data_IF_315600300320
#
_entry.id   IF_315600300320
#
_cell.length_a   1.000
_cell.length_b   1.000
_cell.length_c   1.000
_cell.angle_alpha   90.00
_cell.angle_beta   90.00
_cell.angle_gamma   90.00
#
_symmetry.space_group_name_H-M   'P 1'
#
loop_
_entity.id
_entity.type
_entity.pdbx_description
1 polymer ?
#
# COMPACT_ATOMS: atom_id res chain seq x y z
N UNK A 1 48.76 35.19 9.46
CA UNK A 1 48.99 33.71 10.85
C UNK A 1 47.87 33.14 11.03
N UNK A 2 48.42 32.04 10.07
CA UNK A 2 47.12 30.77 10.09
C UNK A 2 46.59 30.47 11.63
N UNK A 3 45.79 29.83 11.14
CA UNK A 3 45.30 28.08 11.83
C UNK A 3 43.83 28.17 12.29
N UNK A 4 43.17 27.89 11.23
CA UNK A 4 41.68 26.97 11.38
C UNK A 4 42.31 25.88 11.17
N UNK A 5 42.62 25.02 12.76
CA UNK A 5 43.00 23.76 12.63
C UNK A 5 41.65 22.81 12.58
N UNK A 6 40.91 22.72 11.21
CA UNK A 6 39.75 21.54 10.78
C UNK A 6 40.48 19.95 11.34
N UNK A 7 39.80 19.77 12.30
CA UNK A 7 39.93 18.43 13.07
C UNK A 7 39.78 17.35 12.16
N UNK A 8 40.82 16.87 10.92
CA UNK A 8 40.27 15.72 10.06
C UNK A 8 40.05 14.60 10.48
N UNK A 9 39.21 14.29 10.95
CA UNK A 9 38.62 12.95 11.51
C UNK A 9 38.99 12.08 10.63
N UNK A 10 39.63 10.71 11.26
CA UNK A 10 40.60 9.32 10.72
C UNK A 10 39.19 8.97 9.61
N UNK A 11 39.62 9.12 8.54
CA UNK A 11 38.79 8.24 7.56
C UNK A 11 39.31 6.68 7.39
N UNK A 12 38.29 6.10 7.99
CA UNK A 12 38.01 4.75 8.38
C UNK A 12 37.35 3.76 7.31
N UNK A 13 38.19 2.85 7.13
CA UNK A 13 37.19 0.94 5.74
C UNK A 13 37.00 0.15 6.76
N UNK A 14 36.23 -0.54 6.30
CA UNK A 14 35.63 -1.78 6.85
C UNK A 14 35.97 -2.84 5.92
N UNK A 15 36.13 -3.98 6.20
CA UNK A 15 36.13 -5.28 5.27
C UNK A 15 35.31 -5.28 4.46
N UNK A 16 34.09 -4.76 4.88
CA UNK A 16 32.77 -5.12 3.78
C UNK A 16 32.71 -3.98 2.88
N UNK A 17 34.15 -3.48 2.52
CA UNK A 17 34.03 -2.73 1.68
C UNK A 17 33.62 -0.78 1.90
N UNK A 18 33.04 -0.67 2.76
CA UNK A 18 32.00 0.35 3.30
C UNK A 18 32.97 1.25 3.87
N UNK A 19 32.58 2.80 4.07
CA UNK A 19 33.64 3.73 4.60
C UNK A 19 34.07 4.79 3.81
N UNK A 20 35.22 5.21 3.77
CA UNK A 20 36.09 5.71 3.06
C UNK A 20 36.38 5.04 1.61
N UNK A 21 36.77 5.61 0.70
CA UNK A 21 37.44 5.01 -0.45
C UNK A 21 39.03 4.49 -0.15
N UNK A 22 39.58 3.33 -0.82
CA UNK A 22 40.74 2.92 -0.47
C UNK A 22 41.72 3.39 -0.45
N UNK A 23 41.86 4.55 -1.68
CA UNK A 23 43.16 5.45 -1.81
C UNK A 23 42.29 6.65 -0.91
N UNK A 24 41.62 7.15 -0.19
CA UNK A 24 41.62 7.87 0.98
C UNK A 24 41.98 7.71 2.30
N UNK A 25 41.67 6.18 2.84
CA UNK A 25 41.46 5.32 4.11
C UNK A 25 43.12 5.37 4.73
N UNK A 26 42.71 5.91 5.94
CA UNK A 26 43.97 5.85 6.62
C UNK A 26 44.14 5.08 7.69
N UNK A 27 42.60 3.97 7.58
CA UNK A 27 42.82 2.91 8.94
C UNK A 27 41.71 2.27 7.76
N UNK A 28 42.29 0.64 7.54
CA UNK A 28 41.04 -0.28 7.46
C UNK A 28 40.68 -1.62 7.99
N UNK A 29 39.45 -1.36 8.96
CA UNK A 29 39.28 -2.36 9.58
C UNK A 29 39.17 -3.74 9.08
N UNK A 30 39.67 -4.83 9.71
CA UNK A 30 39.08 -5.98 9.40
C UNK A 30 37.59 -6.76 10.02
N UNK A 31 37.19 -6.11 10.75
CA UNK A 31 35.58 -6.23 11.11
C UNK A 31 34.37 -5.28 9.90
N UNK A 32 33.50 -6.04 9.93
CA UNK A 32 32.27 -5.01 9.55
C UNK A 32 32.37 -3.99 9.89
N UNK A 33 30.96 -3.19 9.17
CA UNK A 33 30.42 -2.17 9.59
C UNK A 33 29.90 -1.75 10.79
N UNK A 34 30.02 -1.19 11.76
CA UNK A 34 28.25 -1.39 12.11
C UNK A 34 26.96 -1.46 11.58
N UNK A 35 26.75 -0.85 10.63
CA UNK A 35 25.42 -0.82 9.28
C UNK A 35 25.97 -2.39 9.38
N UNK A 36 26.72 -3.02 8.70
CA UNK A 36 26.36 -4.07 8.37
C UNK A 36 26.74 -5.68 9.10
N UNK A 37 26.87 -5.44 10.37
CA UNK A 37 26.44 -6.36 11.35
C UNK A 37 25.09 -5.86 12.02
N UNK A 38 24.45 -5.21 11.78
CA UNK A 38 23.20 -4.94 12.39
C UNK A 38 22.17 -5.56 11.34
N UNK A 39 22.51 -4.72 10.15
CA UNK A 39 21.28 -5.96 9.12
C UNK A 39 21.91 -7.42 8.88
N UNK A 40 23.18 -8.03 9.25
CA UNK A 40 23.59 -9.27 9.65
C UNK A 40 22.34 -10.04 10.59
N UNK A 41 22.55 -9.55 12.20
CA UNK A 41 21.70 -9.74 13.53
C UNK A 41 20.48 -10.17 12.92
N UNK A 42 19.93 -9.00 12.17
CA UNK A 42 18.19 -8.29 11.60
C UNK A 42 17.81 -9.29 10.84
N UNK A 43 18.86 -10.63 9.97
CA UNK A 43 18.63 -11.50 9.16
C UNK A 43 18.37 -10.10 7.93
N UNK A 44 18.81 -9.06 7.53
CA UNK A 44 18.77 -8.36 6.27
C UNK A 44 19.36 -7.98 5.42
N UNK A 45 19.24 -7.86 4.14
CA UNK A 45 20.17 -7.28 3.46
C UNK A 45 20.33 -5.79 2.65
N UNK A 46 21.38 -5.32 2.80
CA UNK A 46 22.02 -3.48 2.51
C UNK A 46 20.63 -3.47 1.05
N UNK A 47 20.33 -4.36 0.23
CA UNK A 47 19.53 -3.67 -0.52
C UNK A 47 17.90 -3.55 0.02
N UNK A 48 17.54 -4.37 0.49
CA UNK A 48 16.37 -4.46 1.75
C UNK A 48 16.15 -2.71 2.17
N UNK A 49 17.22 -2.01 2.93
CA UNK A 49 17.39 -1.13 3.22
C UNK A 49 17.19 0.11 2.46
N UNK A 50 18.21 0.09 1.52
CA UNK A 50 17.90 1.04 0.11
C UNK A 50 16.70 1.34 -0.43
N UNK A 51 16.00 -0.30 -0.50
CA UNK A 51 14.38 0.30 -1.13
C UNK A 51 13.64 1.03 0.14
N UNK A 52 13.89 0.92 1.02
CA UNK A 52 13.16 2.00 2.43
C UNK A 52 13.31 3.08 2.23
N UNK A 53 14.98 3.78 1.73
CA UNK A 53 14.78 4.74 1.58
C UNK A 53 14.61 5.90 0.36
N UNK A 54 14.09 7.48 0.83
CA UNK A 54 13.74 8.32 0.10
C UNK A 54 15.09 7.55 -1.26
N UNK A 55 14.66 8.36 -2.48
CA UNK A 55 15.74 8.45 -3.63
C UNK A 55 16.65 9.38 -2.86
N UNK A 56 16.72 10.66 -2.51
CA UNK A 56 17.81 11.74 -2.66
C UNK A 56 18.51 11.03 -1.39
N UNK A 57 18.27 10.05 -0.53
CA UNK A 57 19.37 9.77 0.68
C UNK A 57 19.48 7.85 0.40
N UNK A 58 19.86 7.72 -0.93
CA UNK A 58 19.75 5.85 -1.63
C UNK A 58 21.37 6.43 -1.40
N UNK A 59 21.85 6.94 -2.31
CA UNK A 59 23.54 7.10 -2.46
C UNK A 59 24.22 6.94 -1.71
N UNK A 60 23.95 7.78 -0.50
CA UNK A 60 24.73 8.41 0.52
C UNK A 60 24.28 7.08 1.69
N UNK A 61 23.29 6.95 1.74
CA UNK A 61 23.13 4.91 2.59
C UNK A 61 23.69 3.98 2.03
N UNK A 62 23.80 3.97 0.73
CA UNK A 62 24.63 2.91 -0.05
C UNK A 62 26.15 2.74 0.86
N UNK A 63 26.85 4.04 0.90
CA UNK A 63 28.10 3.81 1.50
C UNK A 63 28.15 4.23 3.42
N UNK A 64 26.71 4.23 3.83
CA UNK A 64 26.87 4.58 5.01
C UNK A 64 27.33 3.39 6.24
N UNK A 65 27.74 3.95 7.08
CA UNK A 65 28.68 2.89 8.35
C UNK A 65 27.88 2.89 9.46
N UNK A 66 27.31 4.50 9.72
CA UNK A 66 26.76 4.77 11.21
C UNK A 66 25.49 4.34 11.52
N UNK A 67 25.02 3.26 12.35
CA UNK A 67 23.45 3.37 12.69
C UNK A 67 22.73 4.26 13.26
N UNK A 68 23.68 5.46 13.68
CA UNK A 68 22.78 6.47 14.04
C UNK A 68 22.57 7.81 12.91
N UNK A 69 22.83 7.43 11.47
CA UNK A 69 22.63 8.38 10.71
C UNK A 69 21.30 8.16 10.55
N UNK A 70 20.45 9.47 10.43
CA UNK A 70 19.46 9.78 9.76
C UNK A 70 19.32 9.92 8.59
N UNK A 71 18.13 9.56 8.36
CA UNK A 71 17.52 9.84 6.32
C UNK A 71 16.27 9.89 6.38
N UNK A 72 15.49 10.39 5.45
CA UNK A 72 13.84 9.98 5.46
C UNK A 72 13.84 8.82 5.01
N UNK A 73 12.68 8.17 5.44
CA UNK A 73 12.42 6.56 4.77
C UNK A 73 11.31 6.85 4.12
N UNK A 74 10.65 6.04 3.46
CA UNK A 74 9.04 5.45 2.93
C UNK A 74 8.39 4.31 3.75
N UNK A 75 7.36 4.40 4.01
CA UNK A 75 6.87 4.09 4.64
C UNK A 75 6.10 2.61 4.03
N UNK A 76 6.55 1.38 4.12
CA UNK A 76 6.10 0.41 3.29
C UNK A 76 4.01 -0.09 3.46
N UNK A 77 3.66 0.36 4.54
CA UNK A 77 2.07 0.60 4.76
C UNK A 77 2.03 2.22 4.63
N UNK A 78 2.65 2.51 3.43
CA UNK A 78 1.71 4.21 2.34
C UNK A 78 1.93 4.95 3.20
N UNK A 79 2.09 5.30 4.91
CA UNK A 79 2.28 6.65 5.10
C UNK A 79 3.32 7.53 4.85
N UNK A 80 3.33 8.71 4.91
CA UNK A 80 3.87 9.52 4.45
C UNK A 80 5.15 9.27 4.91
N UNK A 81 6.32 9.90 4.16
CA UNK A 81 7.61 9.87 4.71
C UNK A 81 7.73 10.46 6.04
N UNK A 82 8.91 9.51 6.79
CA UNK A 82 9.35 9.67 7.61
C UNK A 82 11.04 9.79 8.03
N UNK A 83 11.57 10.31 9.17
CA UNK A 83 12.41 10.94 9.73
C UNK A 83 13.26 9.96 10.21
N UNK A 84 14.07 8.83 10.61
CA UNK A 84 14.48 8.24 11.47
C UNK A 84 15.99 8.02 11.19
N UNK A 85 16.74 7.21 12.49
CA UNK A 85 17.85 7.00 12.28
C UNK A 85 17.99 5.51 11.38
N UNK A 86 18.75 4.58 11.36
CA UNK A 86 18.98 3.24 10.38
C UNK A 86 18.89 2.32 11.80
N UNK A 87 19.25 2.87 12.86
CA UNK A 87 18.49 2.33 13.94
C UNK A 87 17.41 1.82 14.26
N UNK A 88 16.72 2.89 14.25
CA UNK A 88 15.68 2.84 14.75
C UNK A 88 14.57 2.08 13.30
N UNK A 89 14.77 2.42 12.16
CA UNK A 89 14.36 1.72 11.13
C UNK A 89 14.73 0.17 10.92
N UNK A 90 15.88 -0.20 11.52
CA UNK A 90 15.75 -1.84 11.28
C UNK A 90 15.43 -2.18 13.01
N UNK A 91 15.35 -1.61 14.16
CA UNK A 91 15.26 -2.74 15.39
C UNK A 91 13.89 -1.96 16.08
N UNK A 92 13.87 -0.61 15.45
CA UNK A 92 12.86 0.71 16.23
C UNK A 92 11.24 -0.09 15.46
N UNK A 93 10.32 0.58 15.97
CA UNK A 93 8.72 0.22 15.69
C UNK A 93 8.55 1.43 13.88
N UNK A 94 10.08 1.55 13.50
CA UNK A 94 9.85 2.00 12.16
C UNK A 94 8.60 3.55 12.06
N UNK A 95 8.16 3.52 11.03
CA UNK A 95 7.51 4.81 10.81
C UNK A 95 6.13 5.10 11.92
N UNK A 96 6.67 6.54 12.53
CA UNK A 96 5.89 6.73 13.68
C UNK A 96 4.48 6.99 13.90
N UNK A 97 3.55 7.13 12.30
CA UNK A 97 2.78 6.44 12.13
C UNK A 97 1.74 4.94 12.34
N UNK A 98 2.60 4.15 11.92
CA UNK A 98 2.48 3.03 11.65
C UNK A 98 2.19 2.49 13.62
N UNK A 99 3.31 2.62 14.27
CA UNK A 99 3.19 3.25 15.47
C UNK A 99 2.34 3.40 16.52
N UNK A 100 1.76 4.66 16.18
CA UNK A 100 0.54 5.23 17.10
C UNK A 100 -0.75 4.43 16.16
N UNK A 101 -1.09 3.82 15.11
CA UNK A 101 -2.19 2.90 14.68
C UNK A 101 -2.03 1.84 15.57
N UNK A 102 -1.00 1.18 15.42
CA UNK A 102 -0.63 -0.16 16.11
C UNK A 102 -1.14 -0.22 17.86
N UNK A 103 -0.96 0.86 18.55
CA UNK A 103 -1.59 1.77 19.64
C UNK A 103 -3.00 2.19 19.60
N UNK A 104 -3.51 2.37 18.93
CA UNK A 104 -4.72 3.22 18.52
C UNK A 104 -5.80 2.34 19.25
N UNK A 105 -6.74 2.50 19.91
CA UNK A 105 -8.18 1.90 19.90
C UNK A 105 -8.77 0.85 18.57
N UNK A 106 -8.81 1.47 17.47
CA UNK A 106 -8.74 0.76 16.38
C UNK A 106 -8.20 -0.14 16.34
N UNK A 107 -7.07 -0.46 16.68
CA UNK A 107 -6.65 -1.82 16.21
C UNK A 107 -7.00 -3.28 17.30
N UNK A 108 -7.60 -2.69 18.23
CA UNK A 108 -8.94 -3.62 18.91
C UNK A 108 -9.83 -4.03 18.38
N UNK A 109 -10.15 -3.59 16.96
CA UNK A 109 -11.69 -4.26 16.16
C UNK A 109 -10.73 -5.42 15.47
N UNK A 110 -11.86 -6.80 14.58
CA UNK A 110 -11.28 -7.58 13.61
C UNK A 110 -10.83 -6.43 12.30
N UNK A 111 -9.80 -6.96 11.80
CA UNK A 111 -9.46 -6.82 10.52
C UNK A 111 -10.16 -7.08 9.61
N UNK A 112 -11.11 -6.56 8.62
CA UNK A 112 -11.95 -7.10 7.49
C UNK A 112 -13.22 -7.23 7.81
N UNK A 113 -13.96 -6.52 9.31
CA UNK A 113 -15.11 -6.48 9.32
C UNK A 113 -15.69 -5.24 8.55
N UNK A 114 -16.78 -5.46 8.01
CA UNK A 114 -17.34 -4.53 6.99
C UNK A 114 -18.72 -3.86 7.99
N UNK A 115 -18.84 -2.28 7.63
CA UNK A 115 -19.25 -1.50 8.98
C UNK A 115 -19.97 -0.65 8.13
N UNK A 116 -21.29 0.00 8.74
CA UNK A 116 -22.10 0.86 8.37
C UNK A 116 -21.19 2.49 8.83
N UNK A 117 -20.75 2.80 7.93
CA UNK A 117 -20.52 4.46 8.46
C UNK A 117 -21.14 5.76 8.16
N UNK A 118 -22.29 6.54 9.12
CA UNK A 118 -23.01 7.22 8.95
C UNK A 118 -22.57 8.48 8.70
N UNK A 119 -23.34 9.34 7.78
CA UNK A 119 -22.67 10.51 7.05
C UNK A 119 -21.37 10.59 6.18
N UNK A 120 -20.58 9.12 5.36
CA UNK A 120 -19.84 9.31 4.34
C UNK A 120 -20.26 9.82 3.21
N UNK A 121 -19.73 10.95 2.78
CA UNK A 121 -20.46 12.37 1.81
C UNK A 121 -19.39 11.20 0.33
N UNK A 122 -19.48 10.24 0.16
CA UNK A 122 -18.98 9.85 -1.29
C UNK A 122 -20.11 10.30 -2.41
N UNK A 123 -18.97 11.30 -3.32
CA UNK A 123 -20.06 12.03 -4.59
C UNK A 123 -20.19 10.67 -5.57
N UNK A 124 -20.63 9.94 -4.80
CA UNK A 124 -21.19 9.03 -5.96
C UNK A 124 -21.44 9.38 -7.71
N UNK A 125 -20.82 8.71 -8.09
CA UNK A 125 -20.75 9.33 -10.28
C UNK A 125 -22.27 8.69 -10.71
N UNK A 126 -22.25 9.16 -11.79
CA UNK A 126 -23.47 7.98 -12.03
C UNK A 126 -22.92 7.04 -12.63
N UNK A 127 -21.34 6.74 -13.10
CA UNK A 127 -21.60 5.55 -13.72
C UNK A 127 -21.52 4.64 -12.70
N UNK A 128 -20.70 4.66 -11.24
CA UNK A 128 -20.75 3.68 -10.44
C UNK A 128 -22.41 3.54 -9.75
N UNK A 129 -23.30 4.81 -9.99
CA UNK A 129 -24.29 4.27 -9.20
C UNK A 129 -25.34 3.43 -10.65
N UNK A 130 -24.80 3.58 -11.65
CA UNK A 130 -25.67 2.40 -13.01
C UNK A 130 -24.70 1.12 -12.56
N UNK A 131 -23.52 1.12 -12.81
CA UNK A 131 -22.58 -0.72 -12.06
C UNK A 131 -23.26 -0.74 -11.02
N UNK A 132 -23.66 -0.12 -9.76
CA UNK A 132 -24.29 -1.25 -8.95
C UNK A 132 -25.69 -1.09 -8.73
N UNK A 133 -26.53 -0.56 -9.86
CA UNK A 133 -27.91 -0.90 -10.37
C UNK A 133 -27.48 -2.32 -10.95
N UNK A 134 -27.28 -2.26 -12.26
CA UNK A 134 -27.11 -3.41 -13.12
C UNK A 134 -26.73 -4.26 -12.10
N UNK A 135 -25.56 -4.92 -11.33
CA UNK A 135 -24.90 -5.32 -10.18
C UNK A 135 -26.10 -6.11 -9.61
N UNK A 136 -26.88 -5.50 -9.28
CA UNK A 136 -27.84 -5.08 -8.20
C UNK A 136 -29.03 -5.95 -8.92
N UNK A 137 -29.48 -6.25 -10.07
CA UNK A 137 -30.16 -6.53 -11.30
C UNK A 137 -30.04 -8.07 -10.81
N UNK A 138 -28.45 -8.73 -11.27
CA UNK A 138 -28.13 -9.94 -11.46
C UNK A 138 -27.99 -10.43 -9.36
N UNK A 139 -27.13 -9.73 -8.73
CA UNK A 139 -27.18 -10.31 -7.63
C UNK A 139 -27.59 -9.40 -6.22
N UNK A 140 -28.27 -10.46 -5.19
CA UNK A 140 -28.20 -9.63 -3.70
C UNK A 140 -27.48 -8.67 -3.40
N UNK A 141 -26.69 -7.28 -3.59
CA UNK A 141 -26.06 -6.51 -3.29
C UNK A 141 -26.65 -6.11 -1.27
N UNK A 142 -26.14 -5.95 -0.45
CA UNK A 142 -26.13 -5.34 0.64
C UNK A 142 -26.15 -3.98 0.67
N UNK A 143 -26.86 -3.54 1.34
CA UNK A 143 -26.98 -2.44 1.57
C UNK A 143 -26.48 -1.66 2.92
N UNK A 144 -26.32 -2.11 3.83
CA UNK A 144 -25.65 -1.51 5.41
C UNK A 144 -24.55 -1.16 5.54
N UNK A 145 -24.05 -1.20 4.72
CA UNK A 145 -22.52 -1.11 4.69
C UNK A 145 -21.57 -0.39 3.90
N UNK A 146 -20.61 0.18 3.59
CA UNK A 146 -19.89 1.60 3.28
C UNK A 146 -18.47 1.63 2.80
N UNK A 147 -17.37 0.79 4.56
CA UNK A 147 -16.95 0.88 4.94
C UNK A 147 -16.14 -0.39 5.11
N UNK A 148 -14.77 -0.27 5.21
CA UNK A 148 -14.09 -2.20 6.12
C UNK A 148 -12.92 -1.87 6.80
N UNK A 149 -13.08 -2.39 7.97
CA UNK A 149 -12.03 -2.16 8.56
C UNK A 149 -10.39 -2.72 8.13
N UNK A 150 -9.64 -1.74 8.55
CA UNK A 150 -8.14 -2.46 7.77
C UNK A 150 -6.89 -2.89 8.97
N UNK A 151 -6.63 -3.67 8.98
CA UNK A 151 -5.40 -3.79 10.10
C UNK A 151 -4.39 -2.55 10.42
N UNK A 152 -3.93 -1.95 9.49
CA UNK A 152 -3.35 -0.98 8.68
C UNK A 152 -3.88 0.43 8.52
N UNK A 153 -3.42 1.67 8.64
CA UNK A 153 -4.18 2.96 7.95
C UNK A 153 -3.86 3.18 6.51
N UNK A 154 -4.57 3.40 6.46
CA UNK A 154 -4.83 3.93 4.77
C UNK A 154 -5.35 5.91 4.79
N UNK A 155 -4.55 6.43 3.95
CA UNK A 155 -4.92 7.60 4.66
C UNK A 155 -5.17 8.12 6.08
N UNK A 156 -3.87 7.74 6.92
CA UNK A 156 -4.54 8.08 8.18
C UNK A 156 -5.62 7.40 9.15
N UNK A 157 -6.48 6.39 7.78
CA UNK A 157 -7.58 5.69 8.34
C UNK A 157 -7.64 4.52 8.81
N UNK A 158 -8.04 3.78 10.08
CA UNK A 158 -7.70 1.89 10.03
C UNK A 158 -9.44 1.60 9.08
N UNK A 159 -9.98 2.07 7.84
CA UNK A 159 -10.74 1.69 6.84
C UNK A 159 -10.44 2.32 6.04
N UNK A 160 -11.31 1.59 4.94
CA UNK A 160 -11.64 1.94 3.58
C UNK A 160 -13.05 2.12 3.28
N UNK A 161 -12.77 2.61 2.34
CA UNK A 161 -14.58 3.32 1.41
C UNK A 161 -14.35 2.92 -0.03
N UNK A 162 -14.73 1.61 -0.07
CA UNK A 162 -14.75 0.89 -1.67
C UNK A 162 -16.08 1.37 -2.25
N UNK A 163 -16.85 1.68 -3.54
CA UNK A 163 -17.59 1.97 -3.92
C UNK A 163 -18.73 0.69 -3.64
N UNK A 164 -18.01 -0.56 -4.16
CA UNK A 164 -19.69 -1.61 -3.78
C UNK A 164 -18.28 -2.83 -2.93
N UNK A 165 -18.96 -3.14 -2.12
CA UNK A 165 -18.99 -4.15 -1.01
C UNK A 165 -19.53 -5.08 -0.93
N UNK A 166 -19.23 -6.69 -1.12
CA UNK A 166 -19.89 -7.89 -1.11
C UNK A 166 -19.65 -8.42 -0.03
N UNK A 167 -19.97 -8.17 1.05
CA UNK A 167 -19.35 -9.39 2.47
C UNK A 167 -19.32 -10.30 2.26
N UNK A 168 -20.29 -11.04 1.57
CA UNK A 168 -20.98 -12.52 1.62
C UNK A 168 -19.62 -13.90 0.86
N UNK A 169 -18.91 -12.63 -0.20
CA UNK A 169 -17.92 -13.27 -0.93
C UNK A 169 -16.51 -12.35 -0.50
N UNK A 170 -16.37 -11.50 0.75
CA UNK A 170 -15.61 -10.56 0.86
C UNK A 170 -14.72 -10.27 -0.32
N UNK A 171 -15.34 -9.63 -1.11
CA UNK A 171 -15.03 -8.86 -2.54
C UNK A 171 -15.36 -7.25 -2.21
N UNK A 172 -14.54 -6.44 -2.89
CA UNK A 172 -14.89 -4.62 -3.02
C UNK A 172 -14.57 -4.67 -4.64
N UNK A 173 -15.35 -4.33 -4.96
CA UNK A 173 -15.35 -3.41 -6.67
C UNK A 173 -15.09 -1.79 -6.27
N UNK A 174 -14.02 -1.75 -6.91
CA UNK A 174 -14.00 -0.01 -7.41
C UNK A 174 -14.31 0.35 -8.76
N UNK A 175 -14.70 1.29 -9.04
CA UNK A 175 -15.26 1.91 -10.73
C UNK A 175 -13.88 3.37 -10.93
N UNK A 176 -13.10 2.93 -11.70
CA UNK A 176 -11.80 4.04 -11.68
C UNK A 176 -12.15 4.94 -13.26
N UNK A 177 -12.16 6.31 -12.91
CA UNK A 177 -12.24 7.12 -14.16
C UNK A 177 -11.41 8.01 -14.28
N UNK A 178 -10.72 8.67 -14.90
CA UNK A 178 -9.30 9.77 -15.23
C UNK A 178 -10.25 10.81 -14.57
N UNK A 179 -11.75 11.21 -15.00
CA UNK A 179 -12.40 11.86 -13.81
C UNK A 179 -12.12 14.00 -15.49
N UNK A 180 -12.89 14.40 -15.35
CA UNK A 180 -12.77 15.35 -16.28
C UNK A 180 -11.77 16.38 -16.95
N UNK A 181 -10.57 16.01 -16.18
CA UNK A 181 -9.41 17.27 -15.80
C UNK A 181 -8.79 16.23 -16.95
N UNK A 182 -8.29 14.69 -17.22
CA UNK A 182 -7.62 14.35 -17.79
C UNK A 182 -5.68 14.05 -17.04
N UNK A 183 -5.76 14.67 -16.23
CA UNK A 183 -4.68 15.02 -15.48
C UNK A 183 -4.71 13.77 -14.38
N UNK A 184 -5.44 13.35 -14.10
CA UNK A 184 -5.28 11.74 -12.75
C UNK A 184 -4.89 10.61 -14.04
N UNK A 185 -3.30 10.53 -13.76
CA UNK A 185 -3.09 9.32 -14.55
C UNK A 185 -1.56 8.69 -14.56
N UNK A 186 -0.77 9.32 -13.97
CA UNK A 186 1.01 9.04 -13.09
C UNK A 186 1.13 9.28 -12.57
N UNK A 187 2.02 7.35 -11.80
CA UNK A 187 2.78 7.74 -10.79
C UNK A 187 2.03 7.44 -9.43
N UNK A 188 1.83 8.61 -8.53
CA UNK A 188 1.52 8.68 -7.32
C UNK A 188 -0.25 8.14 -6.78
N UNK A 189 -0.96 7.77 -7.57
CA UNK A 189 -2.42 7.22 -7.45
C UNK A 189 -1.94 5.88 -7.71
N UNK A 190 -1.57 5.27 -8.43
CA UNK A 190 -1.48 4.37 -8.91
C UNK A 190 -0.60 3.15 -7.42
N UNK A 191 0.39 3.81 -7.30
CA UNK A 191 1.07 3.30 -5.73
C UNK A 191 0.22 3.52 -4.30
N UNK A 192 -0.88 4.54 -4.35
CA UNK A 192 -2.10 4.69 -3.85
C UNK A 192 -3.01 3.51 -3.60
N UNK A 193 -3.43 3.24 -4.51
CA UNK A 193 -4.40 2.21 -5.58
C UNK A 193 -4.02 0.48 -4.73
N UNK A 194 -2.66 0.63 -4.97
CA UNK A 194 -2.12 -0.59 -4.72
C UNK A 194 -1.98 -0.88 -3.20
N UNK A 195 -1.71 -0.03 -3.07
CA UNK A 195 -1.61 0.04 -1.46
C UNK A 195 -2.85 -0.14 -0.64
N UNK A 196 -4.35 0.20 -1.21
CA UNK A 196 -5.63 0.28 -1.25
C UNK A 196 -5.87 -1.30 -1.06
N UNK A 197 -5.46 -1.53 -1.98
CA UNK A 197 -5.83 -3.58 -2.57
C UNK A 197 -4.65 -4.36 -1.58
N UNK A 198 -3.68 -3.59 -1.22
CA UNK A 198 -3.15 -4.61 -0.07
C UNK A 198 -3.26 -4.87 0.95
N UNK A 199 -3.66 -3.53 1.38
CA UNK A 199 -4.53 -3.20 2.87
C UNK A 199 -6.16 -4.05 2.73
N UNK A 200 -6.74 -4.25 2.09
CA UNK A 200 -7.66 -4.95 1.84
C UNK A 200 -7.34 -6.54 1.69
N UNK A 201 -6.49 -6.87 0.80
CA UNK A 201 -6.23 -8.15 0.76
C UNK A 201 -5.30 -8.76 2.43
N UNK A 202 -4.68 -8.15 2.84
CA UNK A 202 -4.14 -8.16 4.49
C UNK A 202 -5.14 -8.78 5.39
N UNK A 203 -6.16 -8.11 5.34
CA UNK A 203 -7.86 -8.55 5.88
C UNK A 203 -8.45 -9.19 5.19
N UNK A 204 -8.30 -10.21 3.80
CA UNK A 204 -9.23 -11.59 3.39
C UNK A 204 -9.98 -10.93 2.24
N UNK A 205 -10.07 -9.62 2.10
CA UNK A 205 -10.62 -9.28 0.80
C UNK A 205 -10.07 -9.27 -0.12
N UNK A 206 -10.77 -9.59 -1.73
CA UNK A 206 -10.17 -9.47 -2.85
C UNK A 206 -10.95 -8.28 -3.80
N UNK A 207 -10.00 -7.67 -4.63
CA UNK A 207 -10.44 -6.32 -5.19
C UNK A 207 -10.47 -6.58 -6.59
N UNK A 208 -11.86 -6.23 -7.18
CA UNK A 208 -12.34 -6.12 -8.43
C UNK A 208 -12.10 -4.65 -8.93
N UNK A 209 -11.28 -4.35 -9.93
CA UNK A 209 -11.08 -2.87 -10.67
C UNK A 209 -11.99 -2.98 -12.05
N UNK A 210 -12.75 -1.78 -11.94
CA UNK A 210 -13.45 -1.58 -13.16
C UNK A 210 -13.22 -0.29 -13.64
N UNK A 211 -11.98 -0.38 -14.56
CA UNK A 211 -11.73 0.65 -15.16
C UNK A 211 -11.99 1.38 -16.31
N UNK A 212 -12.47 2.58 -16.18
CA UNK A 212 -13.40 3.20 -17.31
C UNK A 212 -12.04 4.32 -18.27
N UNK A 213 -12.50 4.87 -19.37
CA UNK A 213 -12.39 5.98 -20.20
C UNK A 213 -10.46 5.55 -20.73
N UNK A 214 -10.54 4.41 -21.26
CA UNK A 214 -8.94 4.26 -21.57
C UNK A 214 -7.73 3.80 -20.79
N UNK A 215 -7.97 3.83 -19.44
CA UNK A 215 -7.19 3.16 -18.35
C UNK A 215 -7.33 1.74 -18.52
N UNK A 216 -5.63 1.80 -18.64
CA UNK A 216 -5.16 0.45 -18.95
C UNK A 216 -5.44 -0.45 -17.50
N UNK A 217 -5.50 -1.73 -17.33
CA UNK A 217 -5.86 -3.27 -16.38
C UNK A 217 -4.96 -3.11 -15.78
N UNK A 218 -5.33 -3.32 -14.21
CA UNK A 218 -3.83 -3.51 -13.08
C UNK A 218 -4.32 -4.30 -12.32
N UNK A 219 -3.28 -5.28 -13.01
CA UNK A 219 -3.55 -6.65 -12.10
C UNK A 219 -4.48 -8.06 -12.33
N UNK A 220 -4.57 -8.49 -12.02
CA UNK A 220 -5.46 -10.35 -12.71
C UNK A 220 -7.23 -10.09 -12.35
N UNK A 221 -7.63 -9.02 -11.65
CA UNK A 221 -9.11 -8.57 -11.43
C UNK A 221 -9.26 -7.26 -11.90
N UNK A 222 -8.79 -6.81 -13.12
CA UNK A 222 -9.03 -6.03 -13.61
C UNK A 222 -10.19 -5.70 -15.33
N UNK A 223 -10.65 -5.18 -14.86
CA UNK A 223 -11.97 -4.85 -16.38
C UNK A 223 -11.33 -3.39 -17.07
N UNK A 224 -11.20 -3.53 -18.31
CA UNK A 224 -11.12 -1.94 -18.91
C UNK A 224 -12.04 -2.21 -19.69
N UNK A 225 -12.93 -0.87 -19.61
CA UNK A 225 -14.00 -0.40 -19.97
C UNK A 225 -14.16 1.19 -20.93
N UNK A 226 -15.28 1.05 -21.50
CA UNK A 226 -15.63 2.33 -22.31
C UNK A 226 -16.49 3.16 -21.70
N UNK A 227 -17.19 2.26 -20.64
CA UNK A 227 -18.19 2.44 -19.42
C UNK A 227 -19.01 1.57 -19.44
N UNK A 228 -20.12 1.40 -17.87
CA UNK A 228 -20.85 0.55 -17.37
C UNK A 228 -21.59 -0.03 -18.65
N UNK A 229 -21.86 -1.37 -18.83
CA UNK A 229 -22.83 -1.86 -19.71
C UNK A 229 -22.82 -3.11 -18.79
N UNK A 230 -23.98 -4.41 -19.54
CA UNK A 230 -24.36 -5.69 -19.00
C UNK A 230 -22.91 -6.18 -19.34
N UNK A 231 -22.21 -6.56 -20.50
CA UNK A 231 -21.05 -7.42 -20.32
C UNK A 231 -20.00 -7.06 -19.41
N UNK A 232 -19.71 -5.91 -18.89
CA UNK A 232 -18.85 -5.35 -17.55
C UNK A 232 -19.99 -5.93 -16.74
N UNK A 233 -21.31 -6.19 -16.39
CA UNK A 233 -21.22 -7.13 -14.89
C UNK A 233 -21.11 -8.25 -15.19
N UNK A 234 -21.59 -9.36 -16.60
CA UNK A 234 -21.05 -10.64 -16.83
C UNK A 234 -19.66 -10.80 -16.38
N UNK A 235 -18.78 -9.96 -17.28
CA UNK A 235 -17.44 -10.14 -16.46
C UNK A 235 -17.01 -9.97 -15.35
N UNK A 236 -17.74 -8.90 -14.05
CA UNK A 236 -17.64 -9.02 -12.88
C UNK A 236 -18.39 -10.13 -12.58
N UNK A 237 -18.89 -10.62 -12.82
CA UNK A 237 -19.70 -12.36 -11.98
C UNK A 237 -18.69 -13.02 -12.10
N UNK A 238 -17.90 -12.94 -13.67
CA UNK A 238 -16.88 -14.16 -13.96
C UNK A 238 -15.45 -13.89 -12.99
N UNK A 239 -15.86 -12.71 -12.24
CA UNK A 239 -14.37 -12.50 -11.73
C UNK A 239 -14.89 -12.74 -10.60
N UNK A 240 -16.01 -12.71 -9.89
CA UNK A 240 -16.55 -13.41 -8.72
C UNK A 240 -16.40 -14.75 -8.45
N UNK A 241 -16.83 -15.36 -9.22
CA UNK A 241 -16.63 -17.07 -9.61
C UNK A 241 -15.78 -17.31 -9.91
N UNK A 242 -14.37 -16.67 -10.07
CA UNK A 242 -13.08 -16.86 -10.41
C UNK A 242 -12.55 -17.01 -9.02
N UNK A 243 -13.13 -15.73 -8.21
CA UNK A 243 -12.41 -15.46 -7.01
C UNK A 243 -12.66 -16.33 -5.52
N UNK A 244 -13.78 -16.71 -6.06
CA UNK A 244 -14.96 -17.62 -4.67
C UNK A 244 -15.34 -19.08 -4.75
N UNK A 245 -15.40 -19.25 -6.28
CA UNK A 245 -16.07 -20.22 -6.45
C UNK A 245 -17.63 -20.21 -7.11
N UNK A 246 -18.24 -21.15 -7.64
CA UNK A 246 -19.91 -21.06 -8.62
C UNK A 246 -20.60 -20.88 -7.37
N UNK A 247 -20.76 -22.04 -6.35
CA UNK A 247 -21.08 -21.64 -5.46
C UNK A 247 -21.83 -20.87 -4.58
N UNK A 248 -20.57 -20.14 -4.07
CA UNK A 248 -20.57 -18.76 -3.20
C UNK A 248 -21.53 -17.65 -3.68
N UNK A 249 -21.12 -17.66 -5.17
CA UNK A 249 -21.52 -16.72 -5.95
C UNK A 249 -23.16 -16.87 -6.22
N UNK A 250 -23.65 -17.99 -6.59
CA UNK A 250 -25.00 -18.35 -6.86
C UNK A 250 -25.73 -18.58 -5.71
N UNK A 251 -25.26 -18.47 -4.54
CA UNK A 251 -25.90 -17.77 -3.36
C UNK A 251 -26.33 -16.38 -3.13
N UNK A 252 -25.70 -15.81 -3.98
CA UNK A 252 -25.96 -14.46 -4.23
C UNK A 252 -26.90 -13.90 -5.17
N UNK A 253 -26.95 -14.86 -5.99
CA UNK A 253 -27.74 -14.47 -7.68
C UNK A 253 -29.21 -14.36 -6.96
N UNK A 254 -30.00 -13.60 -7.50
CA UNK A 254 -31.29 -13.40 -8.06
C UNK A 254 -31.64 -14.65 -8.37
N UNK A 255 -32.67 -15.43 -8.06
CA UNK A 255 -33.71 -16.18 -9.11
C UNK A 255 -34.42 -15.28 -9.06
N UNK A 256 -34.63 -15.89 -10.49
CA UNK A 256 -35.93 -15.11 -11.11
C UNK A 256 -37.00 -15.05 -10.54
N UNK A 257 -37.76 -14.50 -10.16
CA UNK A 257 -39.73 -14.58 -10.01
C UNK A 257 -39.67 -14.79 -11.11
N UNK A 258 -39.82 -15.87 -11.97
CA UNK A 258 -40.72 -16.72 -12.74
C UNK A 258 -42.46 -16.12 -11.75
N UNK A 259 -43.53 -14.82 -12.58
CA UNK A 259 -44.35 -14.60 -12.14
C UNK A 259 -44.61 -12.96 -12.17
#
# INVERSE_FOLDING_TARGET
MDEDSGTAGITVRFRCGHGADAAEARITLQRACPLCMLLGETKRSREELLRRAAPAGRAALAQETRIGASYQWICTRGHSRYEATVRETLTGPGCPKCQKNAQAPAARHEGGVPFMKPGLKTRTSQAEQKLRMLLGERIRLPHRVNAIRINRSFYGKPEVWPDIIIPGLKVAIEYDSPGRERTAHRGLKEASDREKDAALAEVGWAVIRVRADGLEPLGPYSIACAGVTAAVIDEVLRLLVLIRGEEAVAALMRTDSSG
#
